data_IF_825733244098
#
_entry.id   IF_825733244098
#
_cell.length_a   1.000
_cell.length_b   1.000
_cell.length_c   1.000
_cell.angle_alpha   90.00
_cell.angle_beta   90.00
_cell.angle_gamma   90.00
#
_symmetry.space_group_name_H-M   'P 1'
#
loop_
_entity.id
_entity.type
_entity.pdbx_description
1 polymer ?
#
# COMPACT_ATOMS: atom_id res chain seq x y z
N UNK A 1 -4.91 -10.28 -18.53
CA UNK A 1 -4.23 -9.63 -18.20
C UNK A 1 -5.13 -9.30 -16.53
N UNK A 2 -4.86 -9.91 -15.69
CA UNK A 2 -6.03 -9.73 -14.52
C UNK A 2 -5.25 -8.88 -13.32
N UNK A 3 -5.67 -8.07 -12.58
CA UNK A 3 -5.40 -7.18 -11.49
C UNK A 3 -5.42 -7.67 -10.13
N UNK A 4 -4.64 -7.93 -9.23
CA UNK A 4 -4.73 -8.56 -7.81
C UNK A 4 -5.74 -7.72 -7.03
N UNK A 5 -5.40 -6.53 -7.26
CA UNK A 5 -6.18 -5.96 -6.28
C UNK A 5 -7.89 -6.45 -6.34
N UNK A 6 -8.77 -7.14 -7.31
CA UNK A 6 -9.81 -6.96 -7.80
C UNK A 6 -10.39 -8.50 -7.31
N UNK A 7 -9.23 -9.23 -7.05
CA UNK A 7 -9.18 -10.65 -6.33
C UNK A 7 -9.88 -10.39 -5.02
N UNK A 8 -9.58 -9.81 -3.94
CA UNK A 8 -9.44 -9.79 -2.79
C UNK A 8 -11.13 -9.37 -2.48
N UNK A 9 -11.60 -10.12 -1.47
CA UNK A 9 -12.60 -9.79 -1.02
C UNK A 9 -13.72 -10.35 -2.02
N UNK A 10 -13.64 -10.76 -3.39
CA UNK A 10 -14.61 -11.89 -4.18
C UNK A 10 -15.06 -13.01 -3.31
N UNK A 11 -16.41 -13.23 -3.29
CA UNK A 11 -16.80 -14.82 -3.29
C UNK A 11 -16.38 -15.75 -3.90
N UNK A 12 -15.66 -16.98 -3.92
CA UNK A 12 -15.63 -18.41 -4.24
C UNK A 12 -16.80 -19.08 -4.27
N UNK A 13 -17.21 -19.37 -5.68
CA UNK A 13 -18.39 -20.10 -5.94
C UNK A 13 -18.51 -21.21 -6.27
N UNK A 14 -18.82 -22.37 -6.27
CA UNK A 14 -18.84 -24.02 -6.34
C UNK A 14 -20.04 -23.59 -7.92
N UNK A 15 -19.88 -24.17 -8.93
CA UNK A 15 -20.90 -24.45 -10.28
C UNK A 15 -21.64 -25.69 -9.90
N UNK A 16 -21.18 -26.86 -9.55
CA UNK A 16 -21.91 -27.88 -9.01
C UNK A 16 -22.89 -27.51 -8.65
N UNK A 17 -22.29 -27.39 -7.02
CA UNK A 17 -23.23 -27.05 -5.67
C UNK A 17 -23.97 -25.87 -5.31
N UNK A 18 -23.38 -24.63 -6.63
CA UNK A 18 -24.35 -23.57 -6.09
C UNK A 18 -24.04 -23.05 -5.04
N UNK A 19 -22.90 -23.37 -4.01
CA UNK A 19 -22.61 -22.90 -2.96
C UNK A 19 -21.46 -22.25 -2.78
N UNK A 20 -21.51 -20.79 -1.86
CA UNK A 20 -20.30 -20.02 -1.78
C UNK A 20 -19.03 -20.30 -0.58
N UNK A 21 -18.54 -20.93 -1.05
CA UNK A 21 -17.22 -21.50 0.00
C UNK A 21 -16.17 -20.30 0.86
N UNK A 22 -16.40 -19.29 -0.03
CA UNK A 22 -15.97 -18.01 1.37
C UNK A 22 -15.56 -17.22 0.36
N UNK A 23 -14.89 -16.30 0.85
CA UNK A 23 -14.23 -14.96 0.49
C UNK A 23 -12.86 -14.91 0.19
N UNK A 24 -12.16 -14.77 -0.94
CA UNK A 24 -10.55 -14.21 -1.14
C UNK A 24 -10.25 -13.44 -0.37
N UNK A 25 -8.88 -13.78 0.77
CA UNK A 25 -8.42 -12.80 1.64
C UNK A 25 -7.41 -13.00 1.24
N UNK A 26 -6.78 -13.59 0.80
CA UNK A 26 -5.23 -13.32 0.32
C UNK A 26 -4.82 -14.66 -1.26
N UNK A 27 -3.68 -14.57 -1.78
CA UNK A 27 -3.17 -14.88 -2.46
C UNK A 27 -1.70 -16.04 -2.13
N UNK A 28 -1.62 -17.25 -2.92
CA UNK A 28 -0.25 -17.63 -2.25
C UNK A 28 0.10 -17.88 -3.86
N UNK A 29 1.56 -17.62 -3.98
CA UNK A 29 2.77 -17.26 -4.99
C UNK A 29 3.37 -18.09 -5.03
N UNK A 30 3.79 -19.07 -5.92
CA UNK A 30 4.87 -19.57 -6.15
C UNK A 30 6.45 -19.14 -6.52
N UNK A 31 7.33 -18.48 -5.48
CA UNK A 31 8.48 -17.76 -6.07
C UNK A 31 9.32 -18.49 -7.10
N UNK A 32 9.31 -19.79 -7.33
CA UNK A 32 10.12 -20.37 -8.65
C UNK A 32 9.27 -20.05 -9.49
N UNK A 33 8.13 -20.39 -9.73
CA UNK A 33 7.27 -20.74 -11.16
C UNK A 33 6.53 -19.08 -11.38
N UNK A 34 7.18 -18.02 -10.42
CA UNK A 34 6.58 -16.79 -10.71
C UNK A 34 5.08 -16.66 -11.24
N UNK A 35 4.19 -17.30 -10.18
CA UNK A 35 2.66 -17.78 -10.69
C UNK A 35 1.84 -17.66 -8.99
N UNK A 36 0.68 -17.56 -9.13
CA UNK A 36 -0.21 -18.09 -8.22
C UNK A 36 -0.25 -19.17 -8.38
N UNK A 37 -0.18 -19.34 -7.02
CA UNK A 37 -0.26 -21.18 -6.59
C UNK A 37 -2.00 -22.08 -5.62
N UNK A 38 -2.26 -21.00 -5.17
CA UNK A 38 -3.40 -20.68 -4.64
C UNK A 38 -3.92 -19.55 -4.44
N UNK A 39 -5.44 -19.72 -3.88
CA UNK A 39 -6.41 -18.62 -3.63
C UNK A 39 -6.37 -19.19 -1.82
N UNK A 40 -6.18 -17.92 -1.22
CA UNK A 40 -6.60 -17.90 0.33
C UNK A 40 -8.13 -17.66 0.88
N UNK A 41 -8.46 -18.31 1.24
CA UNK A 41 -9.72 -18.43 1.81
C UNK A 41 -10.27 -17.30 3.00
N UNK A 42 -11.22 -16.48 3.19
CA UNK A 42 -11.23 -16.07 4.51
C UNK A 42 -12.93 -17.23 4.79
N UNK A 43 -12.97 -18.19 5.49
CA UNK A 43 -13.79 -19.37 5.68
C UNK A 43 -14.43 -18.69 7.19
N UNK A 44 -15.48 -18.18 7.02
CA UNK A 44 -16.45 -17.65 8.43
C UNK A 44 -17.74 -18.80 8.86
N UNK A 45 -18.00 -19.92 8.09
CA UNK A 45 -19.15 -20.99 8.63
C UNK A 45 -17.96 -21.86 9.75
N UNK A 46 -18.46 -21.77 10.90
CA UNK A 46 -18.29 -23.03 11.65
C UNK A 46 -17.15 -22.00 12.94
N UNK A 47 -16.93 -22.99 13.72
CA UNK A 47 -15.88 -22.90 15.18
C UNK A 47 -14.52 -22.58 14.68
N UNK A 48 -13.86 -23.59 13.73
CA UNK A 48 -12.27 -23.73 13.36
C UNK A 48 -11.90 -22.59 12.11
N UNK A 49 -11.56 -21.71 12.66
CA UNK A 49 -10.77 -20.55 12.35
C UNK A 49 -9.44 -21.00 11.14
N UNK A 50 -9.54 -22.57 10.49
CA UNK A 50 -8.38 -22.73 9.59
C UNK A 50 -8.56 -22.24 8.19
N UNK A 51 -7.42 -21.14 7.68
CA UNK A 51 -7.55 -20.84 6.56
C UNK A 51 -7.76 -21.92 4.78
N UNK A 52 -8.59 -21.83 4.49
CA UNK A 52 -8.82 -22.46 3.51
C UNK A 52 -8.12 -22.26 2.27
N UNK A 53 -7.25 -23.03 1.49
CA UNK A 53 -6.80 -23.11 0.28
C UNK A 53 -7.48 -23.48 -0.73
N UNK A 54 -7.27 -23.07 -2.42
CA UNK A 54 -7.90 -23.43 -3.30
C UNK A 54 -6.57 -23.54 -4.30
N UNK A 55 -6.42 -24.63 -4.60
CA UNK A 55 -5.20 -24.31 -5.90
C UNK A 55 -5.61 -23.57 -6.77
N UNK A 56 -4.58 -23.13 -7.62
CA UNK A 56 -4.80 -22.11 -8.73
C UNK A 56 -5.33 -23.74 -9.93
N UNK A 57 -4.99 -24.79 -9.97
CA UNK A 57 -5.52 -26.02 -10.88
C UNK A 57 -7.37 -26.44 -10.68
N UNK A 58 -7.67 -25.59 -9.57
CA UNK A 58 -8.98 -26.17 -9.40
C UNK A 58 -9.83 -24.63 -9.93
N UNK A 59 -9.74 -23.55 -9.73
CA UNK A 59 -10.03 -22.19 -10.31
C UNK A 59 -10.59 -22.46 -11.67
N UNK A 60 -11.87 -22.27 -12.11
CA UNK A 60 -12.08 -22.31 -13.77
C UNK A 60 -12.49 -21.17 -14.21
N UNK A 61 -12.39 -20.27 -13.30
CA UNK A 61 -12.58 -18.48 -14.14
C UNK A 61 -12.71 -17.72 -12.79
N UNK A 62 -11.70 -16.19 -13.23
CA UNK A 62 -12.25 -15.24 -12.48
C UNK A 62 -12.71 -14.07 -13.11
N UNK A 63 -14.15 -14.11 -12.41
CA UNK A 63 -15.42 -13.37 -12.89
C UNK A 63 -14.94 -11.97 -12.28
N UNK A 64 -15.86 -10.87 -12.60
CA UNK A 64 -15.90 -9.61 -11.74
C UNK A 64 -16.78 -9.65 -10.98
N UNK A 65 -17.38 -10.60 -10.27
CA UNK A 65 -18.07 -11.00 -9.29
C UNK A 65 -18.22 -11.59 -7.94
N UNK A 66 -17.47 -12.83 -9.00
CA UNK A 66 -17.17 -13.96 -8.15
C UNK A 66 -15.86 -14.84 -8.98
N UNK A 67 -14.86 -15.81 -8.12
CA UNK A 67 -14.44 -16.16 -8.98
C UNK A 67 -14.89 -17.76 -8.60
N UNK A 68 -14.69 -18.78 -9.54
CA UNK A 68 -15.78 -20.11 -9.77
C UNK A 68 -14.69 -21.31 -9.64
N UNK A 69 -15.25 -22.12 -9.03
CA UNK A 69 -14.47 -23.59 -9.13
C UNK A 69 -15.66 -24.77 -9.21
N UNK A 70 -15.12 -25.58 -9.93
CA UNK A 70 -15.83 -26.56 -10.20
C UNK A 70 -16.64 -27.27 -9.16
N UNK A 71 -16.23 -27.67 -8.25
CA UNK A 71 -17.16 -28.43 -7.00
C UNK A 71 -16.81 -27.60 -5.87
N UNK A 72 -17.07 -27.84 -4.53
CA UNK A 72 -16.67 -27.70 -3.03
C UNK A 72 -15.68 -28.49 -2.81
N UNK A 73 -14.86 -29.59 -2.95
CA UNK A 73 -13.82 -30.41 -3.14
C UNK A 73 -12.98 -29.74 -3.60
N UNK A 74 -12.90 -28.86 -4.61
CA UNK A 74 -11.51 -27.53 -4.67
C UNK A 74 -10.98 -27.37 -3.21
N UNK A 75 -11.90 -27.15 -2.45
CA UNK A 75 -11.48 -26.16 -0.83
C UNK A 75 -10.41 -26.85 -0.06
N UNK A 76 -9.22 -27.09 -0.30
CA UNK A 76 -8.21 -27.43 0.65
C UNK A 76 -8.17 -27.57 2.02
N UNK A 77 -8.07 -27.77 3.13
CA UNK A 77 -6.99 -27.41 4.29
C UNK A 77 -5.94 -27.40 3.84
N UNK A 78 -5.02 -26.40 4.52
CA UNK A 78 -3.65 -26.63 4.10
C UNK A 78 -2.64 -27.72 4.84
N UNK A 79 -3.00 -28.41 5.67
CA UNK A 79 -2.26 -29.32 6.00
C UNK A 79 -2.69 -30.86 4.72
N UNK A 80 -3.78 -30.49 3.68
CA UNK A 80 -3.84 -31.59 2.92
C UNK A 80 -3.03 -31.95 1.83
N UNK A 81 -2.25 -30.82 1.31
CA UNK A 81 -1.21 -30.56 0.46
C UNK A 81 -0.07 -30.21 0.95
N UNK A 82 1.42 -31.14 0.95
CA UNK A 82 2.52 -30.47 1.61
C UNK A 82 3.37 -29.37 0.87
N UNK A 83 3.58 -29.67 -0.51
CA UNK A 83 3.73 -28.50 -1.47
C UNK A 83 3.48 -27.00 -0.97
N UNK A 84 1.83 -26.98 -1.06
CA UNK A 84 1.00 -25.79 -0.94
C UNK A 84 1.61 -25.62 0.40
N UNK A 85 1.26 -26.13 1.44
CA UNK A 85 1.57 -25.85 2.86
C UNK A 85 2.89 -25.36 3.25
N UNK A 86 4.04 -25.75 2.34
CA UNK A 86 5.30 -25.18 2.10
C UNK A 86 5.42 -23.71 1.86
N UNK A 87 4.20 -23.53 0.62
CA UNK A 87 4.45 -22.33 -0.39
C UNK A 87 3.61 -20.83 0.69
N UNK A 88 2.36 -21.74 1.42
CA UNK A 88 1.80 -20.77 2.36
C UNK A 88 2.68 -20.42 3.67
N UNK A 89 3.11 -21.07 4.63
CA UNK A 89 4.35 -21.02 5.60
C UNK A 89 5.26 -19.47 5.50
N UNK A 90 5.84 -20.10 3.82
CA UNK A 90 7.05 -19.43 3.05
C UNK A 90 6.21 -18.16 2.38
N UNK A 91 5.55 -18.20 2.11
CA UNK A 91 4.90 -16.81 1.18
C UNK A 91 5.31 -15.73 1.15
N UNK A 92 5.93 -15.50 0.52
CA UNK A 92 6.26 -14.17 -0.13
C UNK A 92 5.22 -13.44 0.18
N UNK A 93 5.01 -12.03 0.87
CA UNK A 93 4.13 -10.78 0.68
C UNK A 93 4.53 -10.24 -0.37
N UNK A 94 4.21 -10.69 -1.88
CA UNK A 94 4.00 -10.06 -3.26
C UNK A 94 3.78 -7.92 -3.26
N UNK A 95 2.71 -8.32 -2.53
CA UNK A 95 2.01 -6.73 -2.43
C UNK A 95 2.58 -6.19 -0.57
N UNK A 96 3.37 -5.19 -0.92
CA UNK A 96 4.49 -4.11 0.00
C UNK A 96 5.83 -4.63 0.06
N UNK A 97 6.47 -5.50 -0.72
CA UNK A 97 7.77 -6.16 -0.79
C UNK A 97 8.56 -4.81 -1.54
N UNK A 98 9.59 -4.35 -1.12
CA UNK A 98 10.57 -3.52 -1.99
C UNK A 98 11.42 -4.24 -3.14
N UNK A 99 11.04 -3.51 -4.17
CA UNK A 99 11.64 -3.83 -5.67
C UNK A 99 13.08 -3.38 -4.97
N UNK A 100 13.97 -4.01 -5.80
CA UNK A 100 15.04 -3.75 -6.05
C UNK A 100 16.00 -4.39 -7.18
N UNK A 101 17.13 -3.85 -7.97
CA UNK A 101 17.64 -4.04 -9.51
C UNK A 101 18.68 -5.16 -8.61
N UNK A 102 19.62 -5.72 -9.40
CA UNK A 102 20.16 -6.99 -9.19
C UNK A 102 21.62 -6.37 -8.54
N UNK A 103 21.76 -4.50 -9.13
CA UNK A 103 22.84 -4.10 -8.13
C UNK A 103 22.71 -3.59 -7.40
N UNK A 104 21.41 -3.65 -6.82
CA UNK A 104 20.75 -3.08 -5.46
C UNK A 104 20.29 -1.56 -5.56
N UNK A 105 19.58 -1.09 -6.74
CA UNK A 105 19.27 -0.27 -6.19
C UNK A 105 17.60 -0.24 -6.21
N UNK A 106 17.00 0.42 -5.17
CA UNK A 106 15.65 0.21 -4.72
C UNK A 106 14.60 1.34 -5.98
N UNK A 107 14.19 0.38 -6.50
CA UNK A 107 12.98 1.01 -7.69
C UNK A 107 11.82 1.54 -6.96
N UNK A 108 11.06 1.15 -5.80
CA UNK A 108 10.17 1.43 -5.49
C UNK A 108 9.47 0.45 -4.64
N UNK A 109 8.03 0.41 -4.37
CA UNK A 109 7.46 -0.94 -3.43
C UNK A 109 6.09 -1.20 -4.60
N UNK A 110 6.36 -2.54 -4.43
CA UNK A 110 5.09 -3.65 -5.03
C UNK A 110 3.84 -2.60 -4.70
N UNK A 111 2.52 -2.73 -4.48
CA UNK A 111 1.22 -2.10 -4.98
C UNK A 111 0.46 -2.84 -5.29
N UNK A 112 0.42 -2.90 -6.22
CA UNK A 112 -0.29 -4.12 -7.10
C UNK A 112 0.41 -5.14 -7.85
N UNK A 113 -0.01 -6.61 -8.23
CA UNK A 113 0.88 -6.79 -9.39
C UNK A 113 -0.54 -7.64 -10.46
N UNK A 114 0.19 -7.82 -11.57
CA UNK A 114 -0.65 -8.61 -12.50
C UNK A 114 -0.49 -9.95 -13.39
N UNK A 115 -1.48 -10.74 -13.23
CA UNK A 115 -1.41 -11.99 -13.51
C UNK A 115 -1.87 -12.52 -14.94
N UNK A 116 -1.88 -13.94 -15.86
CA UNK A 116 -2.70 -14.04 -16.36
C UNK A 116 -3.57 -15.31 -16.10
N UNK A 117 -5.10 -14.72 -16.56
CA UNK A 117 -5.87 -15.71 -15.19
C UNK A 117 -5.82 -17.17 -16.19
N UNK A 118 -5.20 -17.03 -17.09
CA UNK A 118 -5.32 -18.98 -17.62
C UNK A 118 -4.01 -19.85 -16.85
N UNK A 119 -3.05 -19.23 -16.79
CA UNK A 119 -1.56 -19.71 -16.53
C UNK A 119 -1.10 -19.28 -15.23
N UNK A 120 -2.00 -18.49 -14.60
CA UNK A 120 -1.40 -17.57 -13.17
C UNK A 120 0.04 -17.30 -12.89
N UNK A 121 0.52 -16.92 -14.06
CA UNK A 121 1.85 -16.13 -14.13
C UNK A 121 1.80 -14.56 -14.09
N UNK A 122 2.62 -14.40 -13.29
CA UNK A 122 2.85 -12.85 -13.32
C UNK A 122 3.57 -12.24 -14.12
N UNK A 123 2.44 -11.15 -14.64
CA UNK A 123 2.89 -10.35 -15.88
C UNK A 123 3.51 -9.43 -15.63
N UNK A 124 3.61 -8.99 -14.39
CA UNK A 124 3.57 -7.86 -14.21
C UNK A 124 3.87 -7.34 -12.69
N UNK A 125 4.07 -6.26 -12.08
CA UNK A 125 4.17 -5.68 -10.71
C UNK A 125 3.81 -3.87 -11.06
N UNK A 126 3.33 -3.68 -10.55
CA UNK A 126 3.05 -1.83 -10.21
C UNK A 126 3.98 -1.82 -9.30
N UNK A 127 4.50 -0.65 -9.20
CA UNK A 127 4.82 0.24 -7.75
C UNK A 127 4.54 1.51 -7.43
N UNK A 128 4.37 1.29 -6.14
CA UNK A 128 3.88 2.84 -5.68
C UNK A 128 5.29 3.37 -4.75
N UNK A 129 5.51 4.86 -5.63
CA UNK A 129 6.34 5.66 -5.04
C UNK A 129 5.72 6.58 -4.04
N UNK A 130 6.14 7.48 -3.56
CA UNK A 130 5.87 8.14 -2.68
C UNK A 130 4.78 9.18 -3.37
N UNK A 131 3.28 9.56 -2.87
CA UNK A 131 2.38 10.30 -3.41
C UNK A 131 2.66 11.67 -4.62
N UNK A 132 3.94 12.42 -4.13
CA UNK A 132 4.77 13.40 -4.99
C UNK A 132 5.06 12.63 -5.89
N UNK A 133 6.05 11.74 -5.77
CA UNK A 133 6.57 11.11 -7.12
C UNK A 133 5.68 10.66 -8.43
N UNK A 134 4.17 9.70 -7.72
CA UNK A 134 3.22 9.20 -8.40
C UNK A 134 2.85 10.71 -9.25
N UNK A 135 1.76 11.47 -8.45
CA UNK A 135 1.87 12.47 -9.23
C UNK A 135 2.35 13.71 -10.35
N UNK A 136 3.74 13.74 -10.28
CA UNK A 136 5.09 13.95 -11.09
C UNK A 136 5.64 13.14 -11.97
N UNK A 137 5.46 12.08 -11.91
CA UNK A 137 6.35 10.50 -12.58
C UNK A 137 5.37 9.87 -13.57
N UNK A 138 3.80 9.72 -13.12
CA UNK A 138 2.54 8.28 -13.05
C UNK A 138 3.55 7.34 -12.96
N UNK A 139 2.62 6.37 -13.14
CA UNK A 139 2.58 4.93 -12.72
C UNK A 139 3.65 4.12 -13.49
N UNK A 140 4.84 3.45 -12.37
CA UNK A 140 5.87 2.87 -12.94
C UNK A 140 5.20 1.36 -12.69
N UNK A 141 4.90 1.11 -14.21
CA UNK A 141 4.86 -0.65 -14.25
C UNK A 141 6.02 -1.32 -14.45
N UNK A 142 6.91 -2.39 -13.89
CA UNK A 142 7.57 -3.57 -14.35
C UNK A 142 6.95 -5.03 -14.80
N UNK A 143 7.73 -5.38 -16.05
CA UNK A 143 7.09 -6.16 -16.85
C UNK A 143 7.51 -7.64 -15.92
N UNK A 144 6.78 -8.94 -15.92
CA UNK A 144 6.65 -9.98 -15.31
C UNK A 144 8.49 -10.77 -15.70
N UNK A 145 8.76 -10.40 -17.11
CA UNK A 145 10.22 -11.39 -17.75
C UNK A 145 11.23 -10.96 -17.45
N UNK A 146 11.39 -9.54 -16.39
CA UNK A 146 12.66 -9.01 -15.57
C UNK A 146 12.56 -9.63 -14.26
N UNK A 147 11.49 -10.45 -13.64
CA UNK A 147 11.39 -10.45 -12.42
C UNK A 147 12.21 -11.69 -12.27
N UNK A 148 13.22 -12.05 -11.43
CA UNK A 148 14.39 -13.21 -11.13
C UNK A 148 14.21 -13.55 -9.42
N UNK A 149 13.20 -13.04 -8.53
CA UNK A 149 13.20 -13.40 -7.59
C UNK A 149 12.08 -12.64 -6.79
N UNK A 150 11.39 -13.38 -6.32
CA UNK A 150 10.32 -13.20 -5.45
C UNK A 150 10.58 -13.19 -3.84
N UNK A 151 11.29 -12.79 -3.15
CA UNK A 151 11.36 -12.81 -1.69
C UNK A 151 10.97 -12.64 -0.67
N UNK A 152 10.51 -12.83 0.63
CA UNK A 152 9.87 -12.61 2.32
C UNK A 152 9.34 -11.14 1.98
N UNK A 153 10.54 -9.98 1.55
CA UNK A 153 10.36 -8.43 1.98
C UNK A 153 11.18 -8.15 0.79
N UNK A 154 11.60 -8.23 -0.20
CA UNK A 154 12.37 -7.79 -1.65
C UNK A 154 11.87 -8.54 -2.69
N UNK A 155 11.34 -8.08 -3.87
CA UNK A 155 11.64 -8.65 -4.95
C UNK A 155 12.41 -8.23 -6.01
N UNK A 156 13.43 -9.03 -5.98
CA UNK A 156 14.50 -8.30 -7.32
C UNK A 156 14.01 -8.87 -8.84
N UNK A 157 14.50 -7.63 -9.28
CA UNK A 157 14.55 -7.75 -11.29
C UNK A 157 15.90 -7.52 -11.50
N UNK A 158 15.80 -7.71 -13.08
CA UNK A 158 17.41 -7.58 -14.10
C UNK A 158 17.19 -5.84 -14.31
N UNK A 159 18.62 -5.49 -14.16
CA UNK A 159 18.87 -3.64 -14.24
C UNK A 159 18.32 -3.15 -15.60
N UNK A 160 17.93 -3.85 -16.26
CA UNK A 160 17.43 -3.75 -17.45
C UNK A 160 16.66 -2.64 -17.78
N UNK A 161 16.70 -1.03 -18.46
CA UNK A 161 15.93 -0.27 -18.40
C UNK A 161 14.81 0.37 -19.53
N UNK A 162 14.78 -1.14 -19.96
CA UNK A 162 13.68 -1.11 -20.94
C UNK A 162 12.31 -2.12 -20.65
N UNK A 163 12.72 -2.45 -19.18
CA UNK A 163 11.28 -3.30 -18.37
C UNK A 163 10.59 -2.42 -17.39
N UNK A 164 10.92 -1.45 -17.38
CA UNK A 164 10.38 -0.33 -16.73
C UNK A 164 9.53 0.58 -17.80
N UNK A 165 7.60 0.52 -17.52
CA UNK A 165 7.00 1.17 -18.48
C UNK A 165 6.68 1.92 -17.27
N UNK A 166 6.84 3.25 -18.15
CA UNK A 166 6.97 4.71 -17.07
C UNK A 166 4.37 4.98 -18.31
N UNK A 167 3.95 5.13 -17.16
CA UNK A 167 2.86 5.72 -17.68
C UNK A 167 2.82 7.09 -17.36
N UNK A 168 2.66 7.83 -18.79
CA UNK A 168 3.13 9.19 -18.10
C UNK A 168 1.23 10.15 -17.92
N UNK A 169 1.90 10.87 -16.49
CA UNK A 169 0.34 11.05 -16.15
C UNK A 169 -0.40 12.14 -16.88
N UNK A 170 -1.38 12.22 -17.17
CA UNK A 170 -2.33 13.11 -17.93
C UNK A 170 -2.61 14.24 -17.22
N UNK A 171 -1.78 14.77 -16.31
CA UNK A 171 -2.16 15.62 -15.29
C UNK A 171 -1.18 17.06 -15.52
N UNK A 172 0.60 16.77 -16.70
CA UNK A 172 1.35 17.53 -16.83
C UNK A 172 1.14 18.31 -17.84
N UNK A 173 -0.58 18.05 -18.84
CA UNK A 173 -0.58 19.24 -19.53
C UNK A 173 -1.33 19.86 -19.10
N UNK A 174 -2.36 19.74 -18.36
CA UNK A 174 -3.17 20.64 -17.31
C UNK A 174 -2.71 21.42 -16.04
N UNK A 175 -1.59 21.32 -15.40
CA UNK A 175 -0.45 22.12 -14.67
C UNK A 175 0.19 23.27 -15.77
N UNK A 176 0.32 23.52 -17.25
CA UNK A 176 0.81 24.33 -17.98
C UNK A 176 -0.32 25.22 -18.75
N UNK A 177 -1.50 24.91 -18.50
CA UNK A 177 -2.82 25.86 -18.74
C UNK A 177 -3.24 26.61 -17.90
N UNK A 178 -3.14 25.73 -16.28
CA UNK A 178 -3.51 26.84 -15.55
C UNK A 178 -2.33 27.47 -14.39
N UNK A 179 -1.25 27.24 -14.69
CA UNK A 179 -0.40 28.36 -14.78
C UNK A 179 -0.16 29.87 -15.71
N UNK A 180 -1.12 29.52 -16.53
CA UNK A 180 -1.03 30.92 -17.73
C UNK A 180 -2.60 31.43 -17.34
N UNK A 181 -3.53 30.79 -16.95
CA UNK A 181 -4.95 31.09 -16.24
C UNK A 181 -4.90 31.56 -14.71
N UNK A 182 -4.22 31.34 -13.89
CA UNK A 182 -3.86 31.92 -12.95
C UNK A 182 -2.95 32.96 -12.74
N UNK A 183 -2.20 33.36 -13.72
CA UNK A 183 -1.67 34.98 -13.91
C UNK A 183 -2.65 35.53 -14.09
N UNK A 184 -4.23 35.52 -14.92
CA UNK A 184 -4.99 36.55 -15.42
C UNK A 184 -5.80 36.95 -14.18
N UNK A 185 -6.27 35.72 -13.71
CA UNK A 185 -7.07 35.49 -12.87
C UNK A 185 -6.79 36.25 -11.33
N UNK A 186 -5.42 36.37 -11.10
CA UNK A 186 -5.11 36.91 -9.79
C UNK A 186 -4.82 38.38 -9.69
N UNK A 187 -4.46 38.87 -11.65
CA UNK A 187 -4.09 40.34 -12.00
C UNK A 187 -6.13 40.54 -11.71
N UNK A 188 -6.98 40.42 -12.04
CA UNK A 188 -8.06 40.49 -12.44
C UNK A 188 -9.20 40.58 -10.69
N UNK A 189 -8.56 39.98 -10.02
CA UNK A 189 -8.90 39.56 -8.72
C UNK A 189 -8.46 40.83 -7.48
N UNK A 190 -7.41 41.60 -7.85
CA UNK A 190 -6.73 42.66 -7.04
C UNK A 190 -7.54 43.95 -7.47
N UNK A 191 -8.13 44.33 -8.60
CA UNK A 191 -8.72 45.06 -8.61
C UNK A 191 -10.18 45.30 -8.42
N UNK A 192 -10.85 44.00 -7.86
CA UNK A 192 -12.29 43.44 -7.34
C UNK A 192 -12.07 43.38 -6.26
N UNK A 193 -11.13 43.39 -5.29
CA UNK A 193 -10.95 43.26 -4.06
C UNK A 193 -10.88 44.71 -3.32
N UNK A 194 -10.71 45.47 -4.80
CA UNK A 194 -10.62 47.29 -3.90
C UNK A 194 -11.72 47.60 -3.40
N UNK A 195 -12.70 46.98 -4.64
CA UNK A 195 -14.39 47.64 -4.92
C UNK A 195 -15.42 46.63 -4.07
N UNK A 196 -15.06 45.27 -3.50
CA UNK A 196 -16.12 44.51 -2.54
C UNK A 196 -15.32 45.24 -0.58
N UNK A 197 -14.02 45.44 -0.46
CA UNK A 197 -13.65 46.13 0.56
C UNK A 197 -14.67 47.44 0.99
N UNK A 198 -15.17 48.58 -0.12
CA UNK A 198 -15.51 49.83 -0.10
C UNK A 198 -17.43 48.87 0.91
N UNK A 199 -17.76 48.27 0.11
CA UNK A 199 -19.08 47.66 0.24
C UNK A 199 -19.43 47.32 1.59
N UNK A 200 -18.40 46.44 2.57
CA UNK A 200 -18.20 45.55 3.30
C UNK A 200 -18.07 46.75 4.68
N UNK A 201 -17.56 47.40 4.41
CA UNK A 201 -17.41 48.54 5.75
C UNK A 201 -18.49 49.57 5.84
N UNK A 202 -19.34 49.63 4.83
CA UNK A 202 -20.89 50.07 5.05
C UNK A 202 -21.72 49.12 6.09
N UNK A 203 -21.38 48.14 6.02
CA UNK A 203 -22.75 46.93 6.23
C UNK A 203 -22.19 46.58 7.38
N UNK A 204 -20.59 46.85 7.85
CA UNK A 204 -20.15 46.32 9.19
C UNK A 204 -20.22 47.37 10.13
N UNK A 205 -20.55 48.70 9.71
CA UNK A 205 -20.51 49.98 11.01
C UNK A 205 -22.75 49.79 11.19
N UNK A 206 -23.06 49.17 10.98
CA UNK A 206 -24.55 49.72 11.29
C UNK A 206 -25.04 47.79 12.57
N UNK A 207 -23.80 47.13 12.83
CA UNK A 207 -24.61 46.26 13.54
C UNK A 207 -23.35 45.64 15.01
N UNK A 208 -21.91 46.57 14.97
CA UNK A 208 -21.10 46.59 16.08
C UNK A 208 -20.45 47.93 16.71
N UNK A 209 -20.43 48.46 17.18
CA UNK A 209 -19.63 49.33 18.11
C UNK A 209 -18.55 48.61 18.65
N UNK A 210 -17.67 49.97 19.01
CA UNK A 210 -16.15 49.45 19.90
C UNK A 210 -15.47 48.20 19.31
N UNK A 211 -14.32 49.29 18.89
CA UNK A 211 -12.49 49.48 18.97
C UNK A 211 -11.99 48.04 18.64
N UNK A 212 -11.03 48.35 17.54
CA UNK A 212 -9.83 48.22 17.74
C UNK A 212 -8.81 47.17 18.24
N UNK A 213 -7.76 46.58 17.90
CA UNK A 213 -6.41 46.82 17.13
C UNK A 213 -5.54 46.07 16.81
N UNK A 214 -4.87 46.48 15.62
CA UNK A 214 -4.15 46.29 13.98
C UNK A 214 -3.21 45.37 14.86
N UNK A 215 -1.85 45.31 14.07
CA UNK A 215 -1.52 44.46 13.76
C UNK A 215 -0.04 43.46 14.54
N UNK A 216 1.10 42.54 14.33
CA UNK A 216 1.75 42.83 13.22
C UNK A 216 2.30 41.33 12.36
N UNK A 217 3.07 41.38 11.12
CA UNK A 217 4.73 40.79 10.51
C UNK A 217 5.17 38.94 10.71
N UNK A 218 5.24 39.17 9.43
CA UNK A 218 6.14 37.94 9.53
C UNK A 218 7.40 38.21 10.24
N UNK A 219 8.09 36.87 10.39
CA UNK A 219 9.35 37.57 9.81
C UNK A 219 10.35 35.99 8.88
N UNK A 220 10.98 36.33 8.60
CA UNK A 220 12.57 35.50 8.02
C UNK A 220 13.62 36.15 8.69
N UNK A 221 15.07 35.56 9.21
CA UNK A 221 16.18 35.73 9.73
C UNK A 221 16.74 35.66 11.10
N UNK A 222 17.82 34.77 11.20
CA UNK A 222 18.75 34.63 12.50
C UNK A 222 20.05 35.19 12.61
N UNK A 223 20.74 35.25 13.69
CA UNK A 223 21.04 34.63 14.96
C UNK A 223 21.25 35.21 16.28
N UNK A 224 21.56 34.63 17.31
CA UNK A 224 22.58 34.79 18.20
C UNK A 224 22.50 35.36 19.49
N UNK A 225 22.66 34.28 20.36
CA UNK A 225 23.26 34.60 21.96
C UNK A 225 22.59 35.34 23.33
N UNK A 226 22.30 34.89 24.56
CA UNK A 226 23.29 34.23 25.52
C UNK A 226 22.08 33.42 26.78
N UNK A 227 22.90 32.34 27.21
CA UNK A 227 22.43 31.92 28.72
C UNK A 227 22.70 32.65 29.75
N UNK A 228 21.85 32.76 30.99
CA UNK A 228 21.93 31.31 31.83
C UNK A 228 20.70 30.61 32.42
N UNK A 229 20.88 29.81 33.18
CA UNK A 229 20.09 28.68 34.19
C UNK A 229 20.29 29.31 35.35
N UNK A 230 19.83 28.78 36.35
CA UNK A 230 19.24 27.84 36.94
C UNK A 230 17.73 27.45 37.51
N UNK A 231 17.14 26.46 38.12
CA UNK A 231 16.53 25.27 39.09
C UNK A 231 15.12 24.91 39.01
N UNK A 232 14.50 23.59 38.82
CA UNK A 232 14.83 22.99 40.18
C UNK A 232 13.65 22.49 40.44
N UNK A 233 13.96 21.09 40.76
CA UNK A 233 12.82 19.76 41.27
C UNK A 233 11.72 19.78 40.34
N UNK A 234 10.91 18.45 40.49
CA UNK A 234 11.47 16.99 40.64
C UNK A 234 10.52 16.33 40.21
N UNK A 235 11.19 15.21 39.55
CA UNK A 235 10.59 13.90 39.76
C UNK A 235 9.45 13.05 40.25
N UNK A 236 9.61 11.75 40.06
CA UNK A 236 9.03 10.90 38.90
C UNK A 236 8.23 10.04 39.03
N UNK A 237 8.03 8.75 37.86
CA UNK A 237 7.84 7.38 38.01
C UNK A 237 6.95 7.03 37.41
N UNK A 238 7.06 5.91 35.99
CA UNK A 238 6.95 4.29 36.74
C UNK A 238 7.90 3.50 36.49
N UNK A 239 7.85 2.78 37.49
CA UNK A 239 8.52 1.51 37.57
C UNK A 239 8.69 0.25 36.18
N UNK A 240 10.09 0.11 36.74
CA UNK A 240 10.10 -1.25 35.65
C UNK A 240 10.92 -2.82 36.80
N UNK A 241 9.78 -3.26 36.71
CA UNK A 241 10.41 -5.15 37.27
C UNK A 241 10.94 -5.82 36.34
N UNK A 242 12.06 -6.53 36.86
CA UNK A 242 13.09 -7.55 36.75
C UNK A 242 12.63 -8.68 36.04
N UNK A 243 13.69 -9.13 34.97
CA UNK A 243 14.02 -10.27 35.73
C UNK A 243 15.24 -10.69 34.47
N UNK A 244 16.50 -10.94 35.08
CA UNK A 244 17.87 -11.67 34.72
C UNK A 244 18.48 -12.25 36.09
N UNK A 245 18.26 -13.46 36.57
CA UNK A 245 19.73 -14.11 36.87
C UNK A 245 19.00 -15.75 36.49
N UNK A 246 20.49 -16.05 36.36
CA UNK A 246 20.78 -17.69 36.17
C UNK A 246 20.68 -18.28 36.99
N UNK A 247 19.99 -19.67 37.26
CA UNK A 247 20.68 -20.97 37.99
C UNK A 247 21.28 -21.85 37.26
N UNK A 248 22.11 -22.40 37.35
CA UNK A 248 23.10 -23.18 36.88
C UNK A 248 22.80 -25.14 37.19
N UNK A 249 23.07 -25.93 36.55
CA UNK A 249 23.38 -27.28 37.30
C UNK A 249 22.64 -28.49 36.95
N UNK A 250 23.02 -29.75 36.38
CA UNK A 250 22.68 -30.90 37.05
C UNK A 250 21.70 -31.99 36.20
N UNK A 251 21.68 -32.87 35.70
CA UNK A 251 22.58 -34.27 35.54
C UNK A 251 22.26 -35.28 34.73
N UNK A 252 23.07 -36.07 34.19
CA UNK A 252 22.72 -37.54 34.17
C UNK A 252 21.25 -38.01 33.32
N UNK A 253 21.60 -38.84 31.56
CA UNK A 253 22.50 -40.03 32.05
C UNK A 253 20.69 -41.12 31.58
N UNK A 254 20.93 -41.82 30.43
CA UNK A 254 20.40 -43.26 29.93
C UNK A 254 19.47 -42.71 28.75
#
# INVERSE_FOLDING_TARGET
MYRSKRLFALPVISLNDGEELGKVQGVVIDPEAIALAALILDYRKGIFREPRLIPFEHITSFGDYAVTVKDSGACERVNQSPHLATLFRRSPRVLGAKVLTEDGNYLGTVEEFFFDPATGKINGLELGNSLLDNLMHGKTVIKGCVITTIGKSAVIVKSDTEAICKEESPLSETAKTVKETSLKVWQQTKETTKKLGESIYKSVEKFTGETEEEPPAAPAGKPQKEKPEPTGSGSPTPTAQDDESQDSSNQKVC
#
